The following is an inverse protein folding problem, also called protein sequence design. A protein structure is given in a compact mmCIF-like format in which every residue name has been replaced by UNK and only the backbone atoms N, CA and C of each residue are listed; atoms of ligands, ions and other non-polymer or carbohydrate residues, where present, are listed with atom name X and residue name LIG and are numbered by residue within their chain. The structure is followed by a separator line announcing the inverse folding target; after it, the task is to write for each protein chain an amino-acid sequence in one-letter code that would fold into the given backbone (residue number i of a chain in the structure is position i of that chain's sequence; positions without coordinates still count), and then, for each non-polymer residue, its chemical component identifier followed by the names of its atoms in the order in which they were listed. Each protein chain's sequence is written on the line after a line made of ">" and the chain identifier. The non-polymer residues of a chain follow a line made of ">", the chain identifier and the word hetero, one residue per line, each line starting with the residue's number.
data_IF_338899808667
#
_entry.id   IF_338899808667
#
_cell.length_a   1.000
_cell.length_b   1.000
_cell.length_c   1.000
_cell.angle_alpha   90.00
_cell.angle_beta   90.00
_cell.angle_gamma   90.00
#
_symmetry.space_group_name_H-M   'P 1'
#
loop_
_entity.id
_entity.type
_entity.pdbx_description
1 polymer ?
#
# COMPACT_ATOMS: atom_id res chain seq x y z
N UNK A 1 -8.74 0.78 -41.68
CA UNK A 1 -9.83 0.22 -40.58
C UNK A 1 -10.73 -0.48 -41.32
N UNK A 2 -10.78 -1.90 -40.58
CA UNK A 2 -11.62 -2.54 -41.31
C UNK A 2 -12.94 -3.30 -40.43
N UNK A 3 -14.08 -2.78 -41.44
CA UNK A 3 -15.52 -3.16 -40.96
C UNK A 3 -16.32 -4.48 -41.56
N UNK A 4 -16.65 -5.06 -40.99
CA UNK A 4 -17.07 -6.07 -40.97
C UNK A 4 -19.01 -5.90 -41.29
N UNK A 5 -19.67 -5.40 -41.99
CA UNK A 5 -21.00 -6.03 -42.10
C UNK A 5 -21.29 -6.96 -43.32
N UNK A 6 -22.15 -8.01 -42.62
CA UNK A 6 -22.91 -9.04 -43.52
C UNK A 6 -22.02 -9.35 -44.88
N UNK A 7 -21.37 -10.46 -43.59
CA UNK A 7 -20.79 -11.45 -44.18
C UNK A 7 -19.46 -11.41 -45.85
N UNK A 8 -18.93 -10.12 -46.35
CA UNK A 8 -18.34 -10.23 -47.20
C UNK A 8 -17.03 -9.31 -47.02
N UNK A 9 -15.87 -9.52 -47.33
CA UNK A 9 -14.85 -8.74 -47.21
C UNK A 9 -14.87 -7.82 -47.79
N UNK A 10 -14.78 -6.39 -47.45
CA UNK A 10 -14.45 -5.24 -48.57
C UNK A 10 -13.42 -4.37 -47.82
N UNK A 11 -12.45 -4.59 -49.07
CA UNK A 11 -10.91 -3.57 -48.48
C UNK A 11 -11.41 -2.51 -49.55
N UNK A 12 -12.10 -1.51 -48.50
CA UNK A 12 -12.58 0.61 -48.98
C UNK A 12 -10.67 0.91 -49.07
N UNK A 13 -10.41 1.14 -50.06
CA UNK A 13 -8.93 1.87 -50.64
C UNK A 13 -9.12 3.11 -49.66
N UNK A 14 -8.56 4.51 -48.72
CA UNK A 14 -8.25 5.44 -48.30
C UNK A 14 -8.30 6.69 -49.23
N UNK A 15 -7.95 6.22 -50.92
CA UNK A 15 -7.95 7.59 -51.67
C UNK A 15 -8.50 8.16 -52.18
N UNK A 16 -10.04 8.31 -52.24
CA UNK A 16 -11.16 9.25 -52.44
C UNK A 16 -11.56 10.35 -51.63
N UNK A 17 -10.43 10.90 -51.45
CA UNK A 17 -10.78 12.48 -51.22
C UNK A 17 -10.91 13.10 -51.90
N UNK A 18 -12.36 13.53 -52.34
CA UNK A 18 -12.31 14.86 -52.83
C UNK A 18 -12.30 16.64 -52.24
N UNK A 19 -11.56 17.31 -52.49
CA UNK A 19 -11.60 18.54 -52.69
C UNK A 19 -12.39 19.46 -51.53
N UNK A 20 -11.24 19.83 -50.38
CA UNK A 20 -12.31 21.09 -49.14
C UNK A 20 -12.90 22.54 -50.23
N UNK A 21 -14.39 22.27 -49.70
CA UNK A 21 -14.79 23.19 -50.01
C UNK A 21 -15.83 23.83 -48.73
N UNK A 22 -14.95 24.49 -48.03
CA UNK A 22 -15.36 25.35 -46.81
C UNK A 22 -16.82 25.68 -46.86
N UNK A 23 -17.56 25.66 -46.35
CA UNK A 23 -18.74 26.18 -45.65
C UNK A 23 -18.92 26.48 -43.78
N UNK A 24 -18.34 27.46 -43.59
CA UNK A 24 -18.53 28.01 -42.36
C UNK A 24 -20.03 28.00 -42.27
N UNK A 25 -19.88 27.00 -41.22
CA UNK A 25 -21.26 26.59 -40.34
C UNK A 25 -20.83 26.98 -38.90
N UNK A 26 -21.00 28.20 -38.09
CA UNK A 26 -20.83 28.08 -36.55
C UNK A 26 -21.17 26.66 -36.02
N UNK A 27 -20.09 26.38 -35.14
CA UNK A 27 -20.54 25.64 -33.91
C UNK A 27 -21.45 26.01 -32.89
N UNK A 28 -22.76 26.31 -33.51
CA UNK A 28 -23.68 25.83 -32.14
C UNK A 28 -23.33 24.99 -30.96
N UNK A 29 -23.03 25.54 -30.33
CA UNK A 29 -22.09 25.36 -28.91
C UNK A 29 -23.82 24.16 -28.21
N UNK A 30 -23.28 22.87 -28.59
CA UNK A 30 -24.03 21.81 -28.16
C UNK A 30 -23.68 21.54 -26.87
N UNK A 31 -24.42 22.21 -25.94
CA UNK A 31 -24.16 22.41 -24.59
C UNK A 31 -23.83 20.60 -24.21
N UNK A 32 -24.79 19.60 -24.76
CA UNK A 32 -24.11 18.10 -24.38
C UNK A 32 -23.15 17.52 -24.66
N UNK A 33 -22.04 18.52 -25.63
CA UNK A 33 -20.68 17.74 -26.17
C UNK A 33 -19.63 18.65 -24.81
N UNK A 34 -20.52 19.77 -24.39
CA UNK A 34 -19.62 20.15 -23.19
C UNK A 34 -20.10 19.93 -21.84
N UNK A 35 -21.02 19.21 -21.38
CA UNK A 35 -21.84 18.21 -20.01
C UNK A 35 -21.57 17.40 -20.66
N UNK A 36 -20.64 16.25 -21.78
CA UNK A 36 -20.17 14.99 -21.39
C UNK A 36 -19.02 15.08 -21.41
N UNK A 37 -18.15 15.68 -20.85
CA UNK A 37 -16.79 16.35 -20.96
C UNK A 37 -16.99 16.51 -19.44
N UNK A 38 -17.57 17.62 -19.01
CA UNK A 38 -17.61 17.63 -17.43
C UNK A 38 -18.52 16.33 -16.60
N UNK A 39 -19.08 15.68 -17.11
CA UNK A 39 -19.74 14.39 -16.45
C UNK A 39 -18.30 12.88 -16.50
N UNK A 40 -17.79 12.96 -17.47
CA UNK A 40 -16.51 12.36 -17.79
C UNK A 40 -15.64 12.43 -16.45
N UNK A 41 -15.27 13.59 -16.63
CA UNK A 41 -14.32 14.62 -15.34
C UNK A 41 -14.96 14.28 -13.65
N UNK A 42 -15.89 14.70 -14.11
CA UNK A 42 -16.41 14.38 -12.62
C UNK A 42 -16.55 12.58 -11.86
N UNK A 43 -16.58 11.80 -12.79
CA UNK A 43 -16.72 9.89 -12.82
C UNK A 43 -15.53 9.89 -12.35
N UNK A 44 -13.85 10.29 -13.14
CA UNK A 44 -13.10 9.96 -12.74
C UNK A 44 -12.09 10.41 -11.52
N UNK A 45 -13.03 11.67 -11.12
CA UNK A 45 -12.20 11.96 -9.32
C UNK A 45 -13.17 11.47 -8.29
N UNK A 46 -14.17 10.77 -8.87
CA UNK A 46 -15.10 10.06 -7.98
C UNK A 46 -14.48 8.76 -7.69
N UNK A 47 -14.20 8.01 -8.88
CA UNK A 47 -13.10 6.87 -9.10
C UNK A 47 -11.88 6.88 -8.11
N UNK A 48 -11.03 7.86 -8.18
CA UNK A 48 -9.69 8.13 -8.06
C UNK A 48 -9.93 8.24 -6.19
N UNK A 49 -10.94 9.30 -5.55
CA UNK A 49 -10.88 9.52 -4.17
C UNK A 49 -11.46 8.01 -3.59
N UNK A 50 -12.41 7.34 -4.38
CA UNK A 50 -13.19 5.98 -3.87
C UNK A 50 -11.78 4.74 -3.36
N UNK A 51 -10.69 4.45 -4.60
CA UNK A 51 -9.64 3.93 -4.75
C UNK A 51 -9.15 4.34 -3.49
N UNK A 52 -8.54 5.83 -3.18
CA UNK A 52 -7.95 6.56 -2.23
C UNK A 52 -8.15 5.93 -0.77
N UNK A 53 -9.38 5.99 -0.70
CA UNK A 53 -10.15 5.43 0.28
C UNK A 53 -9.82 4.22 1.03
N UNK A 54 -9.83 3.48 -0.57
CA UNK A 54 -10.13 1.76 -0.32
C UNK A 54 -8.56 1.63 0.21
N UNK A 55 -7.09 1.94 -0.77
CA UNK A 55 -6.13 1.61 -0.02
C UNK A 55 -5.53 2.48 1.40
N UNK A 56 -6.23 3.48 1.47
CA UNK A 56 -5.88 3.88 2.89
C UNK A 56 -6.20 3.12 4.10
N UNK A 57 -7.50 2.66 3.85
CA UNK A 57 -8.16 1.80 4.94
C UNK A 57 -7.06 0.46 5.06
N UNK A 58 -6.59 0.06 4.06
CA UNK A 58 -6.05 -1.44 4.00
C UNK A 58 -4.11 -1.08 4.80
N UNK A 59 -3.83 0.21 3.99
CA UNK A 59 -2.72 0.92 5.34
C UNK A 59 -2.57 1.18 6.20
N UNK A 60 -3.86 1.65 6.62
CA UNK A 60 -4.32 2.02 8.51
C UNK A 60 -3.99 0.82 8.85
N UNK A 61 -4.64 -0.34 8.47
CA UNK A 61 -4.18 -1.46 9.09
C UNK A 61 -3.12 -2.02 8.94
N UNK A 62 -2.51 -2.31 8.07
CA UNK A 62 -1.39 -2.76 8.28
C UNK A 62 -0.19 -1.43 9.08
N UNK A 63 -0.09 0.07 9.23
CA UNK A 63 0.11 0.40 9.75
C UNK A 63 0.05 -0.07 11.42
N UNK A 64 -0.76 0.10 12.15
CA UNK A 64 -1.37 -0.37 13.57
C UNK A 64 -0.84 -1.71 13.85
N UNK A 65 -0.97 -2.70 12.94
CA UNK A 65 -0.20 -4.18 13.06
C UNK A 65 1.31 -4.14 13.19
N UNK A 66 1.94 -2.99 12.37
CA UNK A 66 3.39 -3.20 12.67
C UNK A 66 4.06 -2.47 13.30
N UNK A 67 3.52 -0.71 13.59
CA UNK A 67 3.71 -0.44 14.71
C UNK A 67 4.06 -0.93 16.20
N UNK A 68 2.39 -1.85 16.37
CA UNK A 68 2.57 -2.47 18.03
C UNK A 68 2.67 -4.12 18.12
N UNK A 69 3.28 -4.52 17.15
CA UNK A 69 3.71 -6.06 17.14
C UNK A 69 4.45 -6.20 18.60
N UNK A 70 5.49 -5.76 19.00
CA UNK A 70 5.75 -5.48 19.88
C UNK A 70 5.12 -5.87 21.64
N UNK A 71 4.15 -4.78 21.39
CA UNK A 71 3.44 -4.38 22.69
C UNK A 71 2.42 -5.71 22.68
N UNK A 72 1.39 -6.34 21.53
CA UNK A 72 0.23 -6.94 21.34
C UNK A 72 0.84 -8.30 20.64
N UNK A 73 0.98 -9.13 20.78
CA UNK A 73 1.93 -9.78 19.87
C UNK A 73 0.16 -10.69 19.13
N UNK A 74 -1.05 -10.28 19.52
CA UNK A 74 -2.33 -10.73 18.79
C UNK A 74 -2.53 -10.24 17.87
N UNK A 75 -2.56 -9.07 17.86
CA UNK A 75 -2.51 -8.16 16.71
C UNK A 75 -2.47 -8.47 15.51
N UNK A 76 -1.83 -9.28 14.81
CA UNK A 76 -1.47 -10.02 13.42
C UNK A 76 -2.89 -11.00 13.32
N UNK A 77 -3.23 -11.39 14.14
CA UNK A 77 -4.38 -12.56 14.49
C UNK A 77 -5.98 -11.80 14.23
N UNK A 78 -5.91 -10.65 14.66
CA UNK A 78 -7.06 -10.02 14.65
C UNK A 78 -7.40 -9.23 12.93
N UNK A 79 -5.95 -8.54 12.89
CA UNK A 79 -5.74 -8.12 11.31
C UNK A 79 -6.23 -9.27 10.48
N UNK A 80 -5.61 -10.76 10.27
CA UNK A 80 -5.90 -11.33 9.28
C UNK A 80 -7.54 -12.16 9.68
N UNK A 81 -7.86 -11.91 10.55
CA UNK A 81 -9.88 -11.97 10.62
C UNK A 81 -10.39 -11.00 9.90
N UNK A 82 -9.72 -9.59 10.83
CA UNK A 82 -10.48 -8.42 9.57
C UNK A 82 -10.48 -8.57 7.95
N UNK A 83 -9.26 -8.97 7.68
CA UNK A 83 -8.77 -8.92 6.03
C UNK A 83 -9.32 -9.80 5.37
N UNK A 84 -10.23 -10.77 5.94
CA UNK A 84 -10.86 -12.15 5.66
C UNK A 84 -12.38 -11.75 5.54
N UNK A 85 -12.84 -10.85 6.43
CA UNK A 85 -13.85 -10.20 6.32
C UNK A 85 -13.87 -9.28 4.95
N UNK A 86 -12.97 -8.12 5.42
CA UNK A 86 -12.88 -7.16 4.16
C UNK A 86 -13.44 -7.71 2.56
N UNK A 87 -12.29 -8.64 2.59
CA UNK A 87 -12.08 -9.45 0.91
C UNK A 87 -13.65 -9.79 0.55
N UNK A 88 -14.20 -10.10 1.50
CA UNK A 88 -15.86 -11.19 1.26
C UNK A 88 -16.75 -10.11 1.66
N UNK A 89 -16.68 -8.74 2.10
CA UNK A 89 -17.58 -7.33 2.36
C UNK A 89 -17.07 -6.78 0.62
N UNK A 90 -15.96 -6.59 0.40
CA UNK A 90 -15.20 -5.90 -1.05
C UNK A 90 -16.14 -6.54 -2.53
N UNK A 91 -15.64 -8.14 -2.30
CA UNK A 91 -16.33 -8.97 -2.94
C UNK A 91 -18.65 -9.00 -3.52
N UNK A 92 -19.06 -8.46 -2.50
CA UNK A 92 -20.09 -8.37 -2.63
C UNK A 92 -20.09 -7.09 -2.67
N UNK A 93 -19.60 -5.96 -2.03
CA UNK A 93 -19.93 -4.36 -2.81
C UNK A 93 -19.54 -4.40 -4.32
N UNK A 94 -18.50 -5.34 -4.73
CA UNK A 94 -18.57 -5.31 -6.49
C UNK A 94 -19.96 -6.17 -6.98
N UNK A 95 -19.98 -7.37 -6.58
CA UNK A 95 -21.14 -7.62 -7.19
C UNK A 95 -22.79 -7.50 -6.93
N UNK A 96 -22.78 -6.45 -6.07
CA UNK A 96 -24.17 -6.00 -5.75
C UNK A 96 -24.37 -4.37 -6.07
N UNK A 97 -23.29 -3.67 -6.25
CA UNK A 97 -23.31 -2.30 -6.24
C UNK A 97 -22.79 -1.29 -7.26
N UNK A 98 -21.61 -2.31 -8.11
CA UNK A 98 -21.15 -1.82 -9.19
C UNK A 98 -21.40 -2.43 -10.72
N UNK A 99 -21.44 -1.18 -11.69
CA UNK A 99 -21.30 -2.09 -12.91
C UNK A 99 -20.32 -2.53 -13.72
N UNK A 100 -20.27 -3.19 -14.39
CA UNK A 100 -18.36 -3.93 -14.27
C UNK A 100 -17.91 -2.88 -14.76
N UNK A 101 -17.09 -2.94 -14.18
CA UNK A 101 -15.46 -1.21 -14.60
C UNK A 101 -15.13 -2.14 -16.18
N UNK A 102 -14.73 -1.52 -16.61
CA UNK A 102 -13.48 -1.97 -17.78
C UNK A 102 -12.05 -1.93 -17.34
N UNK A 103 -11.57 -3.60 -17.51
CA UNK A 103 -10.37 -3.31 -17.07
C UNK A 103 -9.14 -2.54 -18.05
N UNK A 104 -8.66 -1.75 -16.67
CA UNK A 104 -7.60 -1.26 -16.51
C UNK A 104 -6.27 -2.28 -16.01
N UNK A 105 -5.29 -2.31 -16.25
CA UNK A 105 -4.10 -2.87 -16.27
C UNK A 105 -3.36 -1.69 -15.10
N UNK A 106 -3.02 -1.94 -14.04
CA UNK A 106 -2.34 -0.72 -13.12
C UNK A 106 -1.46 -1.88 -12.67
N UNK A 107 -0.15 -1.07 -13.31
CA UNK A 107 1.34 -2.08 -12.99
C UNK A 107 1.59 -1.75 -11.86
N UNK A 108 1.08 -0.99 -10.96
CA UNK A 108 1.95 -0.34 -9.68
C UNK A 108 1.04 0.31 -8.82
N UNK A 109 1.07 -0.43 -7.34
CA UNK A 109 0.46 0.93 -6.65
C UNK A 109 0.39 2.29 -6.08
N UNK A 110 1.82 2.59 -7.28
CA UNK A 110 2.17 4.25 -7.65
C UNK A 110 2.34 4.91 -6.01
N UNK A 111 2.15 6.25 -5.69
CA UNK A 111 2.66 7.11 -5.17
C UNK A 111 2.87 6.08 -3.83
N UNK A 112 1.59 5.26 -3.39
CA UNK A 112 1.50 4.74 -2.12
C UNK A 112 2.16 3.84 -1.89
N UNK A 113 3.33 3.14 -2.59
CA UNK A 113 4.56 2.26 -2.32
C UNK A 113 5.69 3.18 -1.63
N UNK A 114 6.05 4.46 -1.68
CA UNK A 114 6.89 5.08 -1.06
C UNK A 114 5.72 5.90 0.88
N UNK A 115 4.82 5.59 0.86
CA UNK A 115 3.77 5.78 1.88
C UNK A 115 4.10 4.45 3.15
N UNK A 116 3.96 3.11 2.50
CA UNK A 116 4.08 1.77 2.96
C UNK A 116 5.37 1.89 3.57
N UNK A 117 6.47 2.44 2.36
CA UNK A 117 7.97 1.94 2.61
C UNK A 117 7.99 2.92 3.92
N UNK A 118 8.08 3.53 3.77
CA UNK A 118 8.34 4.80 5.25
C UNK A 118 7.49 4.12 6.52
N UNK A 119 5.91 3.78 6.62
CA UNK A 119 5.88 2.79 7.66
C UNK A 119 6.52 1.82 8.40
N UNK A 120 6.88 0.85 7.23
CA UNK A 120 7.89 -0.11 7.56
C UNK A 120 8.76 0.24 8.18
N UNK A 121 10.22 1.27 7.59
CA UNK A 121 11.21 1.58 8.27
C UNK A 121 10.79 2.49 9.62
N UNK A 122 9.64 3.30 9.94
CA UNK A 122 9.26 3.69 11.50
C UNK A 122 8.74 2.50 11.66
N UNK A 123 7.75 1.53 11.59
CA UNK A 123 7.69 0.23 12.67
C UNK A 123 9.07 -0.26 13.21
N UNK A 124 10.25 -0.63 12.25
CA UNK A 124 11.65 -1.49 12.84
C UNK A 124 11.91 -0.09 14.00
N UNK A 125 11.87 1.02 13.60
CA UNK A 125 12.48 2.13 14.70
C UNK A 125 11.78 1.86 15.96
N UNK A 126 10.20 2.25 16.01
CA UNK A 126 9.05 1.91 16.86
C UNK A 126 9.40 0.59 17.82
N UNK A 127 9.66 -0.66 17.26
CA UNK A 127 10.02 -2.27 17.80
C UNK A 127 11.21 -1.74 18.72
N UNK A 128 12.27 -1.47 17.20
CA UNK A 128 13.45 -1.28 18.28
C UNK A 128 13.65 -0.48 19.87
N UNK A 129 12.70 0.58 19.81
CA UNK A 129 12.67 1.74 20.83
C UNK A 129 11.65 0.90 21.50
N UNK A 130 10.65 0.36 21.68
CA UNK A 130 9.84 -0.30 22.58
C UNK A 130 10.69 -1.78 23.37
N UNK A 131 11.77 -1.86 22.72
CA UNK A 131 12.58 -3.16 23.41
C UNK A 131 13.13 -2.36 23.99
N UNK A 132 14.24 -1.43 23.68
CA UNK A 132 15.26 -0.98 24.20
C UNK A 132 14.59 -0.27 25.46
N UNK A 133 13.45 0.43 25.48
CA UNK A 133 13.07 1.01 26.61
C UNK A 133 12.26 0.45 27.53
N UNK A 134 11.64 -0.83 27.03
CA UNK A 134 10.66 -1.76 28.04
C UNK A 134 11.10 -2.70 28.67
N UNK A 135 12.46 -2.90 27.75
CA UNK A 135 13.16 -4.64 27.98
C UNK A 135 14.07 -3.90 29.39
N UNK A 136 13.76 -4.99 30.61
CA UNK A 136 14.75 -4.68 31.90
C UNK A 136 16.20 -5.57 31.19
N UNK A 137 16.36 -5.47 29.46
CA UNK A 137 18.27 -5.82 28.90
C UNK A 137 18.68 -5.36 29.70
N UNK A 138 19.30 -3.63 29.81
CA UNK A 138 19.80 -2.71 29.96
C UNK A 138 21.04 -3.90 31.20
N UNK A 139 19.73 -3.28 32.17
CA UNK A 139 20.33 -4.61 33.78
C UNK A 139 20.67 -5.61 33.67
N UNK A 140 20.06 -6.32 32.75
CA UNK A 140 20.49 -7.56 32.33
C UNK A 140 21.35 -7.89 31.95
N UNK A 141 21.75 -7.55 30.68
CA UNK A 141 22.97 -7.12 30.00
C UNK A 141 24.15 -7.29 30.98
N UNK A 142 23.92 -5.83 31.64
CA UNK A 142 25.28 -5.48 32.69
C UNK A 142 25.20 -6.42 33.42
N UNK A 143 24.61 -6.93 34.09
CA UNK A 143 24.54 -7.91 35.43
C UNK A 143 25.19 -9.37 34.88
N UNK A 144 25.12 -9.47 33.31
CA UNK A 144 25.54 -10.53 32.88
C UNK A 144 26.77 -10.42 32.55
N UNK A 145 27.35 -9.22 31.88
CA UNK A 145 28.87 -8.98 31.72
C UNK A 145 29.77 -8.77 32.97
N UNK A 146 29.06 -8.02 33.69
CA UNK A 146 29.92 -7.85 35.11
C UNK A 146 30.11 -8.91 35.95
N UNK A 147 28.79 -9.62 36.43
CA UNK A 147 28.95 -10.58 37.10
C UNK A 147 30.11 -12.03 36.55
N UNK A 148 29.81 -12.16 34.54
CA UNK A 148 30.49 -13.50 34.33
C UNK A 148 32.42 -12.71 34.37
N UNK A 149 32.60 -11.68 34.39
CA UNK A 149 33.74 -10.68 34.41
C UNK A 149 34.42 -11.59 35.39
N UNK A 150 33.81 -10.84 37.45
CA UNK A 150 34.04 -11.60 38.22
C UNK A 150 34.35 -13.20 38.60
N UNK A 151 33.16 -13.64 38.34
CA UNK A 151 33.57 -15.08 38.42
C UNK A 151 34.18 -15.74 37.80
N UNK A 152 34.90 -15.28 36.62
CA UNK A 152 36.01 -15.80 36.14
C UNK A 152 37.57 -15.10 36.26
N UNK A 153 37.39 -14.17 37.49
CA UNK A 153 38.26 -13.27 38.00
C UNK A 153 38.75 -13.69 39.46
N UNK A 154 37.91 -14.62 39.94
CA UNK A 154 38.04 -15.46 41.24
C UNK A 154 38.20 -16.61 41.40
N UNK A 155 37.71 -17.63 40.24
CA UNK A 155 38.26 -18.48 39.78
C UNK A 155 39.64 -19.16 38.92
N UNK A 156 40.64 -17.41 38.35
CA UNK A 156 41.78 -17.50 37.98
C UNK A 156 42.38 -16.59 39.17
N UNK A 157 42.08 -16.34 40.31
CA UNK A 157 43.17 -14.74 40.60
C UNK A 157 43.87 -15.77 41.37
N UNK A 158 45.77 -15.60 41.04
CA UNK A 158 47.26 -16.03 41.41
C UNK A 158 46.59 -15.83 42.48
N UNK A 159 46.76 -17.08 43.56
CA UNK A 159 46.76 -16.81 45.18
C UNK A 159 48.60 -15.80 45.26
N UNK A 160 48.17 -14.61 45.52
CA UNK A 160 48.89 -13.39 45.29
C UNK A 160 49.35 -13.23 46.48
N UNK A 161 49.86 -13.60 48.07
CA UNK A 161 50.15 -13.18 48.99
C UNK A 161 49.31 -12.71 50.15
N UNK A 162 48.76 -14.24 51.24
CA UNK A 162 48.91 -14.44 52.23
C UNK A 162 49.60 -14.68 52.99
N UNK A 163 51.20 -14.31 53.03
CA UNK A 163 52.60 -14.47 53.77
C UNK A 163 53.07 -13.58 54.17
N UNK A 164 52.49 -12.44 55.06
CA UNK A 164 53.90 -11.72 55.87
C UNK A 164 52.96 -11.97 57.24
N UNK A 165 53.39 -12.77 58.14
CA UNK A 165 53.36 -12.34 59.73
C UNK A 165 54.82 -12.70 60.09
#
# INVERSE_FOLDING_TARGET
>A
MVVVERGTFSFRNPSTLSPVHTLAGSPRDNPSCAKNNRAMTSHSTMEEWSLFNEIQEMVIQYGFVTLFVAAFPIAPLLALINNIFEIRIDANKFLKGMRRPLARNLCCLGAWDYVIQFITYLSVLTNACVIGFTSDFVPRLVYIFDYREDQVSWVYKPCRGLGRG
#
